data_IF_831076117145
#
_entry.id   IF_831076117145
#
_cell.length_a   1.000
_cell.length_b   1.000
_cell.length_c   1.000
_cell.angle_alpha   90.00
_cell.angle_beta   90.00
_cell.angle_gamma   90.00
#
_symmetry.space_group_name_H-M   'P 1'
#
loop_
_entity.id
_entity.type
_entity.pdbx_description
1 polymer ?
#
# COMPACT_ATOMS: atom_id res chain seq x y z
N UNK A 1 -1.29 9.37 1.94
CA UNK A 1 -1.28 8.02 2.10
C UNK A 1 -2.45 7.14 3.10
N UNK A 2 -3.62 7.12 1.80
CA UNK A 2 -4.86 6.60 2.49
C UNK A 2 -5.12 5.23 1.97
N UNK A 3 -5.80 4.27 2.28
CA UNK A 3 -6.07 3.33 1.94
C UNK A 3 -7.83 3.25 1.85
N UNK A 4 -8.63 3.99 1.91
CA UNK A 4 -10.05 3.93 2.13
C UNK A 4 -10.48 2.94 1.90
N UNK A 5 -10.46 2.04 0.80
CA UNK A 5 -10.71 0.86 0.48
C UNK A 5 -10.49 -0.13 1.39
N UNK A 6 -9.78 -0.31 2.20
CA UNK A 6 -9.58 -1.29 3.60
C UNK A 6 -10.00 -0.50 4.44
N UNK A 7 -10.97 -1.33 5.01
CA UNK A 7 -11.80 -1.33 6.41
C UNK A 7 -10.92 -1.16 7.65
N UNK A 8 -9.89 -1.79 7.95
CA UNK A 8 -9.03 -2.13 8.88
C UNK A 8 -7.56 -0.80 8.19
N UNK A 9 -7.79 -0.17 7.28
CA UNK A 9 -6.08 0.38 7.38
C UNK A 9 -6.52 1.31 8.23
N UNK A 10 -5.68 1.32 8.94
CA UNK A 10 -4.90 2.42 10.29
C UNK A 10 -4.52 3.42 9.43
N UNK A 11 -4.81 4.31 8.90
CA UNK A 11 -4.63 5.79 7.96
C UNK A 11 -4.81 6.93 8.99
N UNK A 12 -4.68 8.40 7.80
CA UNK A 12 -5.13 9.73 8.33
C UNK A 12 -6.72 10.08 8.64
N UNK A 13 -7.67 8.59 8.55
CA UNK A 13 -9.14 9.09 9.03
C UNK A 13 -8.71 9.05 10.69
N UNK A 14 -8.36 8.72 11.19
CA UNK A 14 -7.88 8.37 12.71
C UNK A 14 -6.89 9.65 13.08
N UNK A 15 -5.75 9.93 12.57
CA UNK A 15 -4.76 10.99 12.95
C UNK A 15 -4.95 12.27 12.07
N UNK A 16 -5.40 12.65 11.18
CA UNK A 16 -5.38 13.89 9.91
C UNK A 16 -4.29 13.45 9.21
N UNK A 17 -4.13 14.49 8.50
CA UNK A 17 -3.01 14.99 7.79
C UNK A 17 -1.54 14.64 8.33
N UNK A 18 -0.37 14.14 8.22
CA UNK A 18 0.89 14.03 8.06
C UNK A 18 1.36 15.20 7.48
N UNK A 19 2.52 15.65 8.49
CA UNK A 19 3.07 17.06 7.99
C UNK A 19 4.40 16.21 7.08
N UNK A 20 4.65 16.84 5.99
CA UNK A 20 5.65 16.68 4.63
C UNK A 20 6.86 16.44 4.87
N UNK A 21 7.78 16.75 6.50
CA UNK A 21 8.83 16.30 6.89
C UNK A 21 9.04 15.06 7.73
N UNK A 22 7.68 14.42 7.83
CA UNK A 22 7.45 12.59 7.99
C UNK A 22 7.60 12.24 6.98
N UNK A 23 7.61 12.39 5.89
CA UNK A 23 7.13 11.49 4.64
C UNK A 23 8.88 10.72 4.56
N UNK A 24 9.42 10.44 4.37
CA UNK A 24 10.00 9.39 4.29
C UNK A 24 10.78 9.20 2.86
N UNK A 25 9.86 8.76 2.06
CA UNK A 25 10.11 8.66 0.70
C UNK A 25 8.58 8.07 -0.26
N UNK A 26 9.05 8.23 -1.85
CA UNK A 26 7.47 7.47 -2.10
C UNK A 26 7.86 6.07 -2.78
N UNK A 27 7.14 5.35 -3.11
CA UNK A 27 7.28 3.84 -2.85
C UNK A 27 7.47 3.80 -4.61
N UNK A 28 8.00 2.79 -5.49
CA UNK A 28 8.35 2.18 -6.62
C UNK A 28 7.14 0.71 -6.65
N UNK A 29 6.59 0.79 -7.66
CA UNK A 29 5.57 -0.58 -7.50
C UNK A 29 6.60 -1.25 -7.79
N UNK A 30 6.63 -2.62 -7.23
CA UNK A 30 7.21 -3.78 -7.75
C UNK A 30 6.02 -4.93 -7.90
N UNK A 31 6.28 -5.68 -8.96
CA UNK A 31 5.66 -6.61 -9.43
C UNK A 31 6.10 -7.90 -8.24
N UNK A 32 5.03 -8.73 -7.67
CA UNK A 32 5.27 -9.60 -7.19
C UNK A 32 4.82 -11.20 -7.93
N UNK A 33 4.64 -11.76 -7.40
CA UNK A 33 4.56 -13.52 -7.84
C UNK A 33 3.90 -14.36 -6.49
N UNK A 34 2.89 -13.60 -5.96
CA UNK A 34 2.46 -14.37 -4.49
C UNK A 34 2.07 -15.98 -4.59
N UNK A 35 1.24 -16.07 -5.88
CA UNK A 35 0.57 -17.44 -6.75
C UNK A 35 1.90 -18.52 -6.52
N UNK A 36 3.20 -17.78 -6.92
CA UNK A 36 3.99 -18.92 -7.04
C UNK A 36 4.14 -19.72 -8.41
N UNK A 37 3.43 -18.76 -9.33
CA UNK A 37 3.15 -19.73 -10.76
C UNK A 37 4.42 -18.82 -11.85
N UNK A 38 5.31 -17.88 -11.38
CA UNK A 38 5.78 -17.24 -12.57
C UNK A 38 4.96 -15.90 -13.29
N UNK A 39 4.03 -15.91 -12.68
CA UNK A 39 2.98 -14.79 -13.31
C UNK A 39 3.50 -13.41 -12.54
N UNK A 40 4.49 -12.39 -12.51
CA UNK A 40 4.24 -11.52 -12.20
C UNK A 40 3.61 -10.55 -12.43
N UNK A 41 2.46 -9.74 -11.25
CA UNK A 41 1.74 -8.74 -11.28
C UNK A 41 1.59 -7.93 -10.43
N UNK A 42 0.99 -6.64 -11.05
CA UNK A 42 1.02 -5.55 -10.33
C UNK A 42 -0.31 -5.40 -9.18
N UNK A 43 -0.20 -5.29 -7.80
CA UNK A 43 -1.13 -5.18 -7.12
C UNK A 43 -1.75 -7.11 -6.82
N UNK A 44 -0.73 -8.01 -7.09
CA UNK A 44 -1.35 -9.33 -6.56
C UNK A 44 -2.43 -9.44 -5.58
N UNK A 45 -3.07 -10.00 -5.59
CA UNK A 45 -4.83 -10.37 -4.39
C UNK A 45 -4.09 -10.98 -3.79
N UNK A 46 -3.67 -11.01 -2.34
CA UNK A 46 -3.75 -12.50 -1.57
C UNK A 46 -5.10 -12.69 -1.23
N UNK A 47 -5.79 -13.43 -1.58
CA UNK A 47 -6.70 -14.57 -0.78
C UNK A 47 -6.87 -14.48 0.54
#
# INVERSE_FOLDING_TARGET
LMNPTVQDSLDGRYFGPFSVTSIVARAVPIWTDEEGDGRFVWRAAVD
#
